data_IF_653405603044
#
_entry.id   IF_653405603044
#
_cell.length_a   1.000
_cell.length_b   1.000
_cell.length_c   1.000
_cell.angle_alpha   90.00
_cell.angle_beta   90.00
_cell.angle_gamma   90.00
#
_symmetry.space_group_name_H-M   'P 1'
#
loop_
_entity.id
_entity.type
_entity.pdbx_description
1 polymer ?
#
# COMPACT_ATOMS: atom_id res chain seq x y z
N UNK A 1 -16.77 -2.20 6.91
CA UNK A 1 -16.81 -1.80 5.83
C UNK A 1 -15.74 -2.70 4.51
N UNK A 2 -16.82 -3.18 3.75
CA UNK A 2 -16.27 -3.96 2.74
C UNK A 2 -15.02 -3.61 2.00
N UNK A 3 -13.98 -3.71 1.99
CA UNK A 3 -12.97 -3.45 0.81
C UNK A 3 -13.49 -3.26 -0.70
N UNK A 4 -13.86 -3.89 -0.93
CA UNK A 4 -14.05 -4.28 -2.32
C UNK A 4 -15.31 -3.26 -2.67
N UNK A 5 -15.76 -2.20 -1.82
CA UNK A 5 -16.56 -1.55 -1.99
C UNK A 5 -16.22 -0.06 -2.26
N UNK A 6 -15.01 0.03 -2.26
CA UNK A 6 -13.95 1.19 -2.39
C UNK A 6 -13.81 1.14 -3.78
N UNK A 7 -14.04 2.49 -4.49
CA UNK A 7 -14.12 2.08 -5.91
C UNK A 7 -12.46 1.97 -6.72
N UNK A 8 -11.20 2.23 -5.70
CA UNK A 8 -9.71 1.92 -6.03
C UNK A 8 -10.03 0.31 -5.99
N UNK A 9 -10.23 0.05 -4.87
CA UNK A 9 -10.16 -1.26 -4.59
C UNK A 9 -10.70 -2.22 -5.29
N UNK A 10 -12.21 -1.60 -5.63
CA UNK A 10 -12.57 -2.57 -7.09
C UNK A 10 -11.62 -2.57 -7.90
N UNK A 11 -11.18 -1.57 -8.77
CA UNK A 11 -10.00 -1.83 -9.73
C UNK A 11 -8.74 -2.28 -9.57
N UNK A 12 -8.29 -2.58 -8.41
CA UNK A 12 -7.31 -2.93 -8.02
C UNK A 12 -7.56 -4.32 -8.45
N UNK A 13 -8.47 -5.20 -7.53
CA UNK A 13 -9.18 -6.19 -8.03
C UNK A 13 -9.20 -6.68 -9.32
N UNK A 14 -9.72 -6.16 -10.48
CA UNK A 14 -10.03 -5.76 -11.31
C UNK A 14 -9.23 -6.30 -12.67
N UNK A 15 -7.72 -5.60 -12.50
CA UNK A 15 -6.62 -6.04 -12.73
C UNK A 15 -6.29 -7.39 -13.01
N UNK A 16 -6.46 -8.42 -11.91
CA UNK A 16 -6.63 -9.83 -11.81
C UNK A 16 -4.56 -9.93 -11.94
N UNK A 17 -4.47 -9.16 -10.86
CA UNK A 17 -2.66 -9.31 -10.74
C UNK A 17 -2.83 -10.76 -9.74
N UNK A 18 -1.71 -11.26 -10.02
CA UNK A 18 -1.15 -12.65 -8.99
C UNK A 18 -1.41 -12.00 -7.07
N UNK A 19 -2.07 -12.26 -6.64
CA UNK A 19 -2.62 -12.13 -5.08
C UNK A 19 -1.00 -12.04 -4.01
N UNK A 20 -0.01 -13.55 -4.87
CA UNK A 20 0.85 -13.59 -3.64
C UNK A 20 1.73 -12.51 -4.48
N UNK A 21 2.06 -12.25 -5.03
CA UNK A 21 3.24 -11.09 -5.86
C UNK A 21 2.76 -9.62 -5.85
N UNK A 22 2.13 -9.45 -4.68
CA UNK A 22 1.78 -7.70 -4.31
C UNK A 22 1.73 -7.67 -3.45
N UNK A 23 2.22 -6.27 -2.50
CA UNK A 23 1.56 -5.77 -1.36
C UNK A 23 1.09 -4.43 -1.52
N UNK A 24 0.10 -4.02 -0.95
CA UNK A 24 -0.76 -2.69 -0.55
C UNK A 24 0.14 -1.70 0.41
N UNK A 25 0.68 -0.92 0.07
CA UNK A 25 1.55 0.11 1.24
C UNK A 25 0.79 1.98 1.08
N UNK A 26 1.72 2.52 1.51
CA UNK A 26 0.64 3.92 1.72
C UNK A 26 -0.06 4.50 2.35
N UNK A 27 -1.05 4.62 2.00
CA UNK A 27 -2.42 4.57 3.36
C UNK A 27 -3.64 3.92 2.85
N UNK A 28 -3.10 2.83 1.79
CA UNK A 28 -4.14 1.58 1.71
C UNK A 28 -4.38 1.02 2.92
N UNK A 29 -3.39 0.75 4.46
CA UNK A 29 -3.57 -0.38 5.00
C UNK A 29 -3.81 0.47 6.31
N UNK A 30 -4.35 2.15 5.90
CA UNK A 30 -5.07 2.05 7.30
C UNK A 30 -6.58 2.42 6.41
N UNK A 31 -6.69 2.51 5.30
CA UNK A 31 -8.73 1.76 4.57
C UNK A 31 -8.78 0.42 5.35
N UNK A 32 -8.07 -0.72 5.28
CA UNK A 32 -7.55 -1.79 5.27
C UNK A 32 -8.50 -1.96 6.74
N UNK A 33 -7.70 -1.07 7.70
CA UNK A 33 -8.13 -0.87 9.25
C UNK A 33 -9.37 -0.31 10.38
N UNK A 34 -9.41 0.34 8.83
CA UNK A 34 -11.03 1.33 9.03
C UNK A 34 -10.86 2.42 9.78
N UNK A 35 -9.38 2.76 9.40
CA UNK A 35 -8.81 4.51 10.36
C UNK A 35 -9.01 5.10 9.25
N UNK A 36 -9.37 5.13 7.66
CA UNK A 36 -9.66 5.82 7.15
C UNK A 36 -11.00 5.78 5.95
N UNK A 37 -11.68 6.53 5.80
CA UNK A 37 -12.98 5.73 5.03
C UNK A 37 -13.08 5.88 3.47
N UNK A 38 -12.06 6.76 3.32
CA UNK A 38 -11.37 6.87 1.51
C UNK A 38 -10.11 7.41 1.76
N UNK A 39 -9.52 6.91 0.62
CA UNK A 39 -7.94 7.31 -0.08
C UNK A 39 -8.54 7.67 -1.30
N UNK A 40 -7.33 8.45 -1.60
CA UNK A 40 -7.27 9.62 -2.84
C UNK A 40 -6.87 8.42 -4.47
N UNK A 41 -5.50 7.71 -3.58
CA UNK A 41 -4.65 6.48 -4.87
C UNK A 41 -4.56 5.23 -3.87
N UNK A 42 -4.36 4.23 -4.13
CA UNK A 42 -3.70 2.97 -3.96
C UNK A 42 -2.10 2.72 -3.98
N UNK A 43 -1.30 2.87 -3.22
CA UNK A 43 0.15 2.51 -3.72
C UNK A 43 0.44 0.99 -3.81
N UNK A 44 0.79 0.13 -4.33
CA UNK A 44 0.87 -0.86 -4.36
C UNK A 44 2.60 -1.48 -4.82
N UNK A 45 2.85 -2.32 -3.73
CA UNK A 45 4.45 -2.78 -4.88
C UNK A 45 4.45 -4.12 -5.26
N UNK A 46 5.05 -4.59 -6.39
CA UNK A 46 4.59 -6.06 -7.00
C UNK A 46 5.80 -6.09 -7.43
N UNK A 47 5.91 -7.66 -7.97
CA UNK A 47 7.06 -8.12 -8.46
C UNK A 47 6.29 -9.30 -9.61
N UNK A 48 7.65 -9.83 -9.78
CA UNK A 48 6.68 -11.36 -10.83
C UNK A 48 5.97 -11.19 -11.71
N UNK A 49 4.84 -12.05 -11.73
CA UNK A 49 3.52 -12.21 -12.68
C UNK A 49 2.91 -11.14 -12.49
N UNK A 50 2.55 -10.49 -11.17
CA UNK A 50 2.25 -8.78 -10.90
C UNK A 50 2.79 -7.90 -11.72
N UNK A 51 4.12 -7.92 -11.48
CA UNK A 51 4.72 -6.44 -12.39
C UNK A 51 4.36 -6.74 -13.44
N UNK A 52 5.00 -8.40 -14.08
CA UNK A 52 4.48 -8.12 -15.59
C UNK A 52 3.51 -7.95 -16.27
N UNK A 53 2.34 -8.11 -15.16
CA UNK A 53 0.97 -8.03 -15.71
C UNK A 53 0.79 -6.49 -15.39
N UNK A 54 0.80 -5.82 -14.65
CA UNK A 54 1.04 -4.21 -14.46
C UNK A 54 2.10 -3.49 -15.73
N UNK A 55 3.08 -3.98 -16.43
CA UNK A 55 3.01 -3.55 -17.15
C UNK A 55 2.83 -3.92 -18.99
N UNK A 56 1.80 -4.67 -18.71
CA UNK A 56 0.94 -5.42 -19.73
C UNK A 56 -0.05 -4.04 -20.22
N UNK A 57 -0.16 -3.31 -19.04
CA UNK A 57 -1.51 -2.32 -18.86
C UNK A 57 -0.99 -0.82 -19.02
N UNK A 58 -0.12 -0.40 -18.90
CA UNK A 58 0.70 0.89 -19.40
C UNK A 58 2.00 0.67 -19.38
N UNK A 59 2.85 1.49 -19.59
CA UNK A 59 4.19 1.31 -19.61
C UNK A 59 5.09 2.32 -18.37
N UNK A 60 5.55 1.62 -17.75
CA UNK A 60 6.66 1.87 -16.50
C UNK A 60 7.28 3.07 -16.66
N UNK A 61 7.19 4.15 -16.05
CA UNK A 61 7.84 5.57 -16.06
C UNK A 61 8.93 5.32 -14.51
N UNK A 62 9.98 6.30 -14.55
CA UNK A 62 10.41 6.25 -13.26
C UNK A 62 9.87 6.90 -12.02
N UNK A 63 10.39 5.94 -11.24
CA UNK A 63 9.32 6.55 -9.52
C UNK A 63 9.34 8.12 -9.16
N UNK A 64 8.88 8.74 -8.07
CA UNK A 64 9.08 10.17 -7.97
C UNK A 64 9.83 10.17 -7.26
N UNK A 65 10.09 9.31 -5.99
CA UNK A 65 11.44 9.16 -5.37
C UNK A 65 13.27 8.95 -6.18
N UNK A 66 12.86 8.44 -7.65
CA UNK A 66 13.81 8.32 -8.12
C UNK A 66 14.18 6.77 -7.85
N UNK A 67 13.73 5.72 -7.13
CA UNK A 67 14.04 4.41 -6.80
C UNK A 67 13.12 3.35 -7.91
N UNK A 68 13.38 3.03 -8.74
CA UNK A 68 12.74 1.80 -9.00
C UNK A 68 11.89 2.21 -10.66
N UNK A 69 11.08 1.78 -10.62
CA UNK A 69 9.80 1.68 -11.87
C UNK A 69 8.26 1.73 -11.27
N UNK A 70 7.65 3.24 -11.63
CA UNK A 70 6.04 2.69 -11.85
C UNK A 70 5.27 2.81 -12.63
N UNK A 71 4.13 1.96 -12.62
CA UNK A 71 3.22 2.33 -13.52
C UNK A 71 2.07 2.57 -12.80
N UNK A 72 1.23 3.79 -13.36
CA UNK A 72 -0.07 4.46 -13.14
C UNK A 72 -0.87 3.98 -13.88
N UNK A 73 -2.01 3.56 -13.25
CA UNK A 73 -3.69 3.19 -13.92
C UNK A 73 -4.73 4.41 -12.97
N UNK A 74 -5.33 4.26 -14.00
CA UNK A 74 -6.73 5.23 -13.58
C UNK A 74 -6.55 6.48 -13.42
N UNK A 75 -6.01 7.37 -13.80
CA UNK A 75 -5.47 8.63 -13.85
C UNK A 75 -4.65 8.75 -12.41
N UNK A 76 -3.84 7.67 -12.33
CA UNK A 76 -2.93 7.83 -10.69
C UNK A 76 -4.00 7.85 -9.21
N UNK A 77 -5.03 6.87 -9.66
CA UNK A 77 -5.51 6.39 -8.48
C UNK A 77 -4.97 4.72 -7.95
N UNK A 78 -4.36 4.25 -8.84
CA UNK A 78 -3.35 3.33 -8.69
C UNK A 78 -1.59 3.25 -9.35
N UNK A 79 -0.87 3.57 -8.24
CA UNK A 79 0.18 3.62 -8.49
C UNK A 79 0.83 1.87 -8.29
N UNK A 80 1.53 1.95 -8.84
CA UNK A 80 2.49 0.27 -8.72
C UNK A 80 3.56 0.21 -9.48
N UNK A 81 4.42 -0.09 -8.43
CA UNK A 81 5.92 -0.07 -8.14
C UNK A 81 6.60 -1.02 -8.01
N UNK A 82 7.74 -1.33 -8.82
CA UNK A 82 8.69 -2.53 -8.71
C UNK A 82 9.21 -2.53 -7.60
N UNK A 83 9.93 -1.51 -6.44
CA UNK A 83 10.33 -1.12 -5.50
C UNK A 83 9.92 0.01 -4.73
N UNK A 84 10.06 0.17 -3.05
CA UNK A 84 8.42 0.96 -2.75
C UNK A 84 9.91 2.44 -2.57
N UNK A 85 10.10 2.45 -1.01
CA UNK A 85 11.07 3.86 -1.05
C UNK A 85 12.68 3.04 -0.86
N UNK A 86 13.46 4.27 -1.10
CA UNK A 86 14.99 4.09 -0.76
C UNK A 86 14.93 4.16 1.03
N UNK A 87 15.31 3.17 1.37
CA UNK A 87 15.88 2.29 2.73
C UNK A 87 15.03 1.39 3.25
N UNK A 88 13.96 1.38 2.38
CA UNK A 88 13.02 0.15 2.94
C UNK A 88 12.77 -1.34 2.37
N UNK A 89 12.93 -2.36 2.65
CA UNK A 89 12.97 -3.89 2.26
C UNK A 89 12.53 -3.74 0.72
N UNK A 90 13.57 -4.30 0.04
CA UNK A 90 12.86 -5.00 -0.88
C UNK A 90 11.41 -5.53 -1.33
N UNK A 91 11.46 -5.77 -2.67
CA UNK A 91 9.39 -6.37 -3.09
C UNK A 91 9.44 -7.76 -2.11
N UNK A 92 10.26 -8.52 -2.25
CA UNK A 92 9.90 -9.95 -1.66
C UNK A 92 10.02 -10.29 -0.44
N UNK A 93 10.77 -9.11 0.87
CA UNK A 93 10.40 -9.00 2.02
C UNK A 93 9.32 -8.05 2.60
N UNK A 94 9.15 -6.96 1.90
CA UNK A 94 7.48 -6.41 2.00
C UNK A 94 6.20 -7.37 1.84
N UNK A 95 6.21 -8.15 0.61
CA UNK A 95 5.47 -9.15 0.55
C UNK A 95 4.90 -10.18 1.47
N UNK A 96 6.50 -10.55 1.75
CA UNK A 96 6.13 -11.74 2.81
C UNK A 96 6.20 -11.30 4.27
N UNK A 97 5.75 -9.95 4.92
CA UNK A 97 5.46 -9.66 5.90
C UNK A 97 4.02 -9.21 5.72
N UNK A 98 3.03 -8.91 4.19
CA UNK A 98 1.81 -8.41 4.29
C UNK A 98 1.43 -9.12 5.54
N UNK A 99 -0.15 -8.14 6.11
CA UNK A 99 -0.78 -8.83 6.75
C UNK A 99 -1.93 -8.90 5.44
N UNK A 100 -2.64 -10.11 6.20
CA UNK A 100 -4.21 -10.07 4.87
C UNK A 100 -5.27 -9.97 5.69
N UNK A 101 -6.12 -9.39 4.83
CA UNK A 101 -7.20 -8.45 5.36
C UNK A 101 -8.51 -8.54 4.39
N UNK A 102 -9.42 -9.06 4.52
CA UNK A 102 -10.42 -9.49 3.41
C UNK A 102 -9.90 -10.46 2.13
N UNK A 103 -8.85 -11.31 2.33
CA UNK A 103 -8.66 -11.30 0.86
C UNK A 103 -7.70 -10.78 0.11
N UNK A 104 -6.72 -9.59 0.58
CA UNK A 104 -5.78 -8.73 -0.42
C UNK A 104 -4.78 -8.53 1.22
N UNK A 105 -3.63 -8.03 0.42
CA UNK A 105 -1.92 -8.08 1.54
C UNK A 105 -2.08 -6.70 1.37
N UNK A 106 -1.69 -6.41 2.67
CA UNK A 106 -1.55 -5.35 3.22
C UNK A 106 -0.14 -4.85 3.71
N UNK A 107 0.60 -4.13 3.79
CA UNK A 107 1.78 -3.60 4.57
C UNK A 107 1.59 -3.14 6.21
N UNK A 108 1.80 -3.86 6.90
CA UNK A 108 1.40 -3.80 8.67
C UNK A 108 1.94 -2.76 9.15
N UNK A 109 0.86 -1.47 9.71
CA UNK A 109 0.43 -0.50 10.12
C UNK A 109 1.61 -0.10 10.76
N UNK A 110 2.43 -1.04 11.60
CA UNK A 110 3.62 -0.51 12.17
C UNK A 110 4.91 0.04 11.15
N UNK A 111 4.97 -0.73 10.26
CA UNK A 111 5.98 -0.31 9.05
C UNK A 111 5.14 0.86 8.13
N UNK A 112 4.24 1.02 8.25
CA UNK A 112 3.73 2.27 7.69
C UNK A 112 3.79 3.51 8.31
N UNK A 113 3.80 3.20 9.87
CA UNK A 113 4.09 4.19 10.61
C UNK A 113 5.75 4.94 10.62
N UNK A 114 6.41 3.84 10.38
CA UNK A 114 7.65 4.03 10.78
C UNK A 114 8.01 5.07 9.30
N UNK A 115 7.69 4.27 7.90
CA UNK A 115 8.10 5.38 6.68
C UNK A 115 7.23 6.82 6.93
N UNK A 116 6.24 6.82 7.68
CA UNK A 116 5.06 8.13 7.21
C UNK A 116 5.93 9.25 8.54
N UNK A 117 7.22 8.37 9.22
CA UNK A 117 7.59 9.27 10.52
C UNK A 117 8.59 9.67 9.78
N UNK A 118 9.12 8.97 8.95
CA UNK A 118 10.74 9.10 8.19
C UNK A 118 10.56 10.39 7.19
N UNK A 119 9.56 9.90 6.38
CA UNK A 119 8.99 11.30 5.01
C UNK A 119 8.49 12.39 6.16
N UNK A 120 7.99 11.98 7.28
CA UNK A 120 7.40 13.57 8.13
C UNK A 120 6.79 14.53 6.90
N UNK A 121 6.22 14.46 6.07
CA UNK A 121 5.03 15.40 4.60
C UNK A 121 3.76 15.60 5.94
N UNK A 122 3.94 17.28 5.63
CA UNK A 122 2.28 17.54 6.44
C UNK A 122 1.30 16.62 6.38
N UNK A 123 1.06 15.99 4.94
CA UNK A 123 -0.14 14.91 4.50
C UNK A 123 0.20 13.79 5.45
N UNK A 124 0.88 13.58 5.91
CA UNK A 124 1.50 12.21 6.57
C UNK A 124 1.05 12.19 8.05
N UNK A 125 0.91 13.84 8.69
CA UNK A 125 0.77 13.87 10.29
C UNK A 125 -0.49 13.35 11.15
N UNK A 126 -1.55 13.44 9.49
CA UNK A 126 -2.72 12.72 9.93
C UNK A 126 -3.23 11.26 10.44
N UNK A 127 -2.40 10.67 9.43
CA UNK A 127 -2.22 9.34 9.01
C UNK A 127 -0.78 9.12 10.29
N UNK A 128 -0.30 9.32 10.44
CA UNK A 128 0.59 8.90 11.87
C UNK A 128 -0.18 9.02 13.28
N UNK A 129 -1.01 10.27 13.49
CA UNK A 129 -1.89 10.20 14.51
C UNK A 129 -2.82 9.04 14.40
N UNK A 130 -3.58 8.80 13.49
CA UNK A 130 -4.89 7.54 13.58
C UNK A 130 -3.85 6.13 13.72
N UNK A 131 -2.92 6.25 13.37
CA UNK A 131 -1.71 4.84 13.72
C UNK A 131 -1.74 4.56 15.02
N UNK A 132 -0.89 5.52 15.73
CA UNK A 132 -0.24 5.39 16.65
C UNK A 132 -0.95 5.25 18.03
N UNK A 133 -2.85 5.92 17.95
CA UNK A 133 -3.96 5.93 18.94
C UNK A 133 -4.67 4.74 18.24
N UNK A 134 -4.48 3.87 17.22
CA UNK A 134 -4.86 2.56 17.28
C UNK A 134 -4.15 1.83 17.45
N UNK A 135 -2.88 2.14 17.48
CA UNK A 135 -1.65 0.45 17.88
C UNK A 135 -1.37 0.78 19.48
N UNK A 136 -1.70 2.20 20.19
CA UNK A 136 -1.45 2.42 21.54
C UNK A 136 -3.06 1.64 22.22
N UNK A 137 -4.34 1.67 21.40
CA UNK A 137 -6.06 0.88 21.71
C UNK A 137 -5.20 -0.60 21.58
N UNK A 138 -4.42 -1.20 20.98
CA UNK A 138 -4.09 -2.71 20.91
C UNK A 138 -3.78 -3.29 22.24
N UNK A 139 -2.22 -2.33 22.30
CA UNK A 139 -1.88 -2.79 23.59
C UNK A 139 -2.62 -2.50 24.62
N UNK A 140 -3.34 -1.66 24.76
CA UNK A 140 -4.49 -1.36 25.98
C UNK A 140 -5.84 -3.14 26.03
N UNK A 141 -6.14 -2.78 25.10
CA UNK A 141 -6.66 -3.99 24.75
C UNK A 141 -6.15 -5.81 24.88
N UNK A 142 -4.59 -5.78 25.18
CA UNK A 142 -3.80 -6.67 25.15
C UNK A 142 -3.62 -6.92 26.77
N UNK A 143 -4.07 -6.11 27.28
CA UNK A 143 -3.06 -5.98 28.89
C UNK A 143 -4.62 -6.42 30.23
#
# INVERSE_FOLDING_TARGET
>A
MDLCDHPLVGKLISLGLERGDFVVAGSGPLLAHGLRSSVGDLDIVARGDAWKRATELADPVPAPSGYGLMVLLFDGGLEIFDRWLPGTPGPDALIAGAEWIQGLPFCPLREVLEWKRTALREKDLKDILLIQKHLDREVLDHE
#
